data_IF_388526247776
#
_entry.id   IF_388526247776
#
_cell.length_a   1.000
_cell.length_b   1.000
_cell.length_c   1.000
_cell.angle_alpha   90.00
_cell.angle_beta   90.00
_cell.angle_gamma   90.00
#
_symmetry.space_group_name_H-M   'P 1'
#
loop_
_entity.id
_entity.type
_entity.pdbx_description
1 polymer ?
#
# COMPACT_ATOMS: atom_id res chain seq x y z
N UNK A 1 -24.95 10.35 -16.39
CA UNK A 1 -25.24 9.78 -15.07
C UNK A 1 -24.71 8.13 -15.05
N UNK A 2 -24.42 7.77 -14.25
CA UNK A 2 -24.14 6.27 -14.46
C UNK A 2 -25.01 5.38 -13.55
N UNK A 3 -25.87 5.00 -14.05
CA UNK A 3 -27.32 4.39 -12.84
C UNK A 3 -26.39 3.45 -11.87
N UNK A 4 -26.87 4.23 -10.45
CA UNK A 4 -27.16 3.46 -9.44
C UNK A 4 -26.68 1.89 -9.05
N UNK A 5 -27.88 1.50 -10.17
CA UNK A 5 -28.33 -0.11 -10.25
C UNK A 5 -27.15 -0.97 -10.90
N UNK A 6 -26.62 -1.84 -10.44
CA UNK A 6 -25.83 -3.00 -10.86
C UNK A 6 -26.70 -3.81 -11.89
N UNK A 7 -26.09 -4.34 -13.62
CA UNK A 7 -26.68 -4.91 -14.64
C UNK A 7 -26.88 -6.14 -13.66
N UNK A 8 -27.87 -6.53 -14.66
CA UNK A 8 -28.24 -8.23 -14.19
C UNK A 8 -26.93 -8.98 -14.44
N UNK A 9 -26.16 -8.93 -15.64
CA UNK A 9 -24.68 -9.40 -15.73
C UNK A 9 -24.32 -9.37 -14.38
N UNK A 10 -23.59 -8.34 -14.26
CA UNK A 10 -22.72 -8.01 -12.71
C UNK A 10 -23.33 -8.05 -11.32
N UNK A 11 -24.91 -7.67 -11.30
CA UNK A 11 -25.57 -8.47 -10.13
C UNK A 11 -25.21 -10.22 -9.79
N UNK A 12 -25.31 -11.07 -10.93
CA UNK A 12 -25.41 -12.18 -11.40
C UNK A 12 -23.55 -13.09 -10.75
N UNK A 13 -22.44 -12.22 -11.42
CA UNK A 13 -21.26 -12.16 -11.50
C UNK A 13 -20.60 -12.07 -9.85
N UNK A 14 -21.65 -11.17 -9.64
CA UNK A 14 -21.10 -10.70 -8.07
C UNK A 14 -21.68 -11.70 -7.31
N UNK A 15 -22.99 -12.28 -7.35
CA UNK A 15 -23.38 -13.14 -6.14
C UNK A 15 -22.41 -14.58 -6.42
N UNK A 16 -22.51 -15.06 -7.48
CA UNK A 16 -21.79 -16.43 -8.10
C UNK A 16 -20.65 -15.81 -7.77
N UNK A 17 -19.77 -15.02 -7.75
CA UNK A 17 -18.49 -15.24 -6.62
C UNK A 17 -18.98 -14.99 -5.00
N UNK A 18 -19.60 -14.43 -5.04
CA UNK A 18 -20.04 -14.10 -3.07
C UNK A 18 -20.22 -15.49 -2.73
N UNK A 19 -21.06 -16.17 -3.59
CA UNK A 19 -21.55 -17.56 -3.32
C UNK A 19 -20.58 -18.91 -2.87
N UNK A 20 -19.87 -18.83 -4.35
CA UNK A 20 -18.33 -19.84 -4.07
C UNK A 20 -17.38 -19.71 -3.17
N UNK A 21 -17.10 -17.76 -2.76
CA UNK A 21 -16.45 -17.67 -1.41
C UNK A 21 -16.93 -18.18 -0.08
N UNK A 22 -18.14 -17.81 -0.07
CA UNK A 22 -18.99 -18.18 0.96
C UNK A 22 -19.43 -19.88 1.22
N UNK A 23 -18.73 -20.58 -0.06
CA UNK A 23 -19.25 -22.16 0.38
C UNK A 23 -17.98 -22.22 0.81
N UNK A 24 -16.80 -21.76 0.25
CA UNK A 24 -15.08 -21.83 0.25
C UNK A 24 -15.38 -21.51 2.20
N UNK A 25 -15.59 -20.31 2.48
CA UNK A 25 -15.35 -19.92 4.12
C UNK A 25 -16.05 -20.98 4.95
N UNK A 26 -17.46 -21.66 4.31
CA UNK A 26 -18.08 -22.68 5.44
C UNK A 26 -17.10 -23.90 5.42
N UNK A 27 -16.61 -24.47 3.89
CA UNK A 27 -16.27 -25.21 3.76
C UNK A 27 -14.68 -25.43 4.41
N UNK A 28 -13.68 -24.42 4.82
CA UNK A 28 -12.77 -23.96 5.78
C UNK A 28 -12.49 -24.38 6.81
N UNK A 29 -13.78 -23.71 7.50
CA UNK A 29 -14.32 -23.07 8.45
C UNK A 29 -15.16 -24.76 9.41
N UNK A 30 -15.22 -25.72 8.46
CA UNK A 30 -15.52 -27.27 8.63
C UNK A 30 -14.07 -28.04 8.67
N UNK A 31 -13.62 -27.72 8.11
CA UNK A 31 -12.54 -28.80 7.78
C UNK A 31 -11.51 -28.08 9.00
N UNK A 32 -12.00 -26.99 9.54
CA UNK A 32 -11.26 -26.66 10.42
C UNK A 32 -10.99 -27.57 12.46
N UNK A 33 -12.57 -28.22 12.12
CA UNK A 33 -13.00 -28.94 13.23
C UNK A 33 -12.34 -29.75 12.86
N UNK A 34 -11.80 -30.76 11.43
CA UNK A 34 -11.52 -31.94 11.64
C UNK A 34 -9.91 -31.58 11.20
N UNK A 35 -9.24 -30.81 11.60
CA UNK A 35 -7.71 -30.76 11.75
C UNK A 35 -7.42 -29.57 10.57
N UNK A 36 -7.85 -30.18 9.65
CA UNK A 36 -7.39 -29.69 8.11
C UNK A 36 -7.94 -28.12 7.37
N UNK A 37 -8.49 -27.69 8.20
CA UNK A 37 -8.68 -25.99 8.21
C UNK A 37 -7.38 -25.41 7.97
N UNK A 38 -7.07 -24.39 6.56
CA UNK A 38 -6.26 -23.25 6.00
C UNK A 38 -7.05 -22.43 6.52
N UNK A 39 -6.28 -21.12 7.27
CA UNK A 39 -6.96 -19.66 7.50
C UNK A 39 -6.71 -19.01 5.36
N UNK A 40 -5.86 -19.46 5.35
CA UNK A 40 -5.01 -18.91 3.72
C UNK A 40 -6.39 -18.89 3.19
N UNK A 41 -7.15 -20.15 2.87
CA UNK A 41 -7.84 -20.37 2.14
C UNK A 41 -9.43 -19.52 2.32
N UNK A 42 -9.54 -19.36 3.72
CA UNK A 42 -10.22 -18.41 4.35
C UNK A 42 -10.39 -16.70 3.91
N UNK A 43 -9.12 -16.86 3.70
CA UNK A 43 -8.29 -15.29 3.49
C UNK A 43 -8.84 -15.15 2.19
N UNK A 44 -8.34 -15.79 1.15
CA UNK A 44 -8.93 -15.83 0.03
C UNK A 44 -10.23 -15.68 -0.74
N UNK A 45 -11.27 -16.53 0.10
CA UNK A 45 -12.97 -16.65 0.07
C UNK A 45 -13.28 -15.10 0.63
N UNK A 46 -12.45 -14.52 1.59
CA UNK A 46 -13.13 -13.54 2.36
C UNK A 46 -12.56 -11.96 1.20
N UNK A 47 -11.59 -12.17 0.55
CA UNK A 47 -10.91 -11.56 -0.53
C UNK A 47 -12.08 -10.88 -1.82
N UNK A 48 -12.56 -12.53 -2.18
CA UNK A 48 -13.47 -12.48 -2.94
C UNK A 48 -14.70 -11.97 -2.53
N UNK A 49 -15.44 -12.35 -1.29
CA UNK A 49 -16.60 -11.28 -0.59
C UNK A 49 -15.87 -10.09 -0.82
N UNK A 50 -15.35 -9.26 -0.51
CA UNK A 50 -15.31 -8.07 0.01
C UNK A 50 -14.87 -6.99 -1.55
N UNK A 51 -14.44 -7.99 -2.47
CA UNK A 51 -14.45 -7.29 -3.83
C UNK A 51 -15.84 -7.05 -4.01
N UNK A 52 -16.78 -8.14 -4.04
CA UNK A 52 -18.05 -8.28 -4.61
C UNK A 52 -18.97 -6.80 -3.63
N UNK A 53 -19.03 -7.24 -2.22
CA UNK A 53 -19.47 -5.75 -1.16
C UNK A 53 -18.88 -4.37 -1.79
N UNK A 54 -17.63 -4.45 -2.06
CA UNK A 54 -17.00 -3.04 -2.39
C UNK A 54 -17.65 -2.41 -3.85
N UNK A 55 -17.49 -3.46 -4.71
CA UNK A 55 -18.00 -3.18 -6.18
C UNK A 55 -19.56 -2.51 -6.19
N UNK A 56 -20.38 -3.35 -5.26
CA UNK A 56 -21.48 -3.63 -5.07
C UNK A 56 -21.61 -1.67 -4.41
N UNK A 57 -21.51 -1.73 -3.43
CA UNK A 57 -21.38 -0.65 -2.68
C UNK A 57 -20.73 0.77 -3.11
N UNK A 58 -20.15 0.66 -4.24
CA UNK A 58 -19.21 2.12 -4.69
C UNK A 58 -20.30 2.13 -5.67
N UNK A 59 -20.99 1.65 -6.89
CA UNK A 59 -22.08 1.76 -7.37
C UNK A 59 -23.23 2.37 -6.68
N UNK A 60 -23.87 2.06 -5.57
CA UNK A 60 -25.10 2.53 -4.57
C UNK A 60 -24.72 3.60 -3.95
N UNK A 61 -23.51 3.79 -3.60
CA UNK A 61 -23.21 4.87 -2.81
C UNK A 61 -22.60 5.91 -3.18
N UNK A 62 -22.26 5.77 -4.77
CA UNK A 62 -21.93 7.05 -5.99
C UNK A 62 -22.65 8.21 -5.64
N UNK A 63 -24.02 7.99 -5.93
CA UNK A 63 -25.02 9.14 -5.48
C UNK A 63 -25.23 9.54 -4.70
N UNK A 64 -24.94 9.00 -3.25
CA UNK A 64 -25.23 9.42 -2.03
C UNK A 64 -24.09 10.97 -1.75
N UNK A 65 -22.49 10.04 -1.91
CA UNK A 65 -21.77 10.77 -2.01
C UNK A 65 -21.95 12.38 -3.01
N UNK A 66 -22.60 12.01 -3.69
CA UNK A 66 -22.37 13.54 -4.58
C UNK A 66 -23.58 14.28 -3.91
N UNK A 67 -24.67 13.85 -3.97
CA UNK A 67 -25.53 14.45 -2.84
C UNK A 67 -24.66 15.02 -1.51
N UNK A 68 -23.96 14.70 -0.72
CA UNK A 68 -23.63 14.96 0.40
C UNK A 68 -22.09 16.18 -0.54
N UNK A 69 -22.22 16.76 -1.43
CA UNK A 69 -21.06 17.81 -1.97
C UNK A 69 -19.72 16.87 -2.01
N UNK A 70 -19.37 15.66 -2.03
CA UNK A 70 -18.36 15.17 -1.68
C UNK A 70 -17.78 14.77 -3.63
N UNK A 71 -17.56 15.31 -3.96
CA UNK A 71 -17.49 15.01 -5.67
C UNK A 71 -16.35 16.33 -6.29
N UNK A 72 -15.48 15.67 -6.96
CA UNK A 72 -14.36 16.31 -7.62
C UNK A 72 -14.46 16.42 -9.53
N UNK A 73 -14.14 17.32 -9.65
CA UNK A 73 -14.12 17.67 -11.21
C UNK A 73 -12.78 16.87 -11.94
N UNK A 74 -12.83 16.14 -12.71
CA UNK A 74 -11.96 15.31 -13.55
C UNK A 74 -11.33 16.36 -14.99
N UNK A 75 -9.78 16.54 -14.53
CA UNK A 75 -9.94 17.91 -14.73
C UNK A 75 -8.77 17.47 -16.36
N UNK A 76 -9.07 15.94 -16.68
CA UNK A 76 -8.01 15.63 -17.18
C UNK A 76 -9.06 15.15 -18.84
N UNK A 77 -10.44 16.12 -18.82
CA UNK A 77 -11.45 16.14 -19.74
C UNK A 77 -11.74 17.01 -20.08
N UNK A 78 -12.50 17.05 -21.69
CA UNK A 78 -12.74 18.60 -22.16
C UNK A 78 -14.19 19.22 -21.30
N UNK A 79 -14.67 18.36 -20.83
CA UNK A 79 -15.89 18.87 -19.77
C UNK A 79 -15.74 19.06 -18.69
N UNK A 80 -14.94 18.45 -18.00
CA UNK A 80 -14.57 18.16 -17.01
C UNK A 80 -15.56 17.25 -15.68
N UNK A 81 -16.00 16.64 -15.76
CA UNK A 81 -17.09 16.52 -15.37
C UNK A 81 -16.93 15.86 -14.05
N UNK A 82 -18.12 16.22 -13.05
CA UNK A 82 -18.06 16.31 -11.72
C UNK A 82 -18.43 14.47 -11.24
N UNK A 83 -17.48 13.76 -10.44
CA UNK A 83 -17.88 12.54 -9.97
C UNK A 83 -17.56 12.32 -8.60
N UNK A 84 -17.83 11.16 -8.05
CA UNK A 84 -18.19 11.26 -6.63
C UNK A 84 -16.63 11.11 -6.50
N UNK A 85 -16.45 12.00 -4.91
CA UNK A 85 -14.93 11.66 -4.67
C UNK A 85 -15.35 10.48 -3.20
N UNK A 86 -13.90 10.50 -2.18
CA UNK A 86 -13.35 9.89 -1.25
C UNK A 86 -14.19 8.53 -0.98
N UNK A 87 -14.17 7.73 -2.61
CA UNK A 87 -14.64 6.21 -2.74
C UNK A 87 -13.88 5.21 -2.11
N UNK A 88 -12.18 5.73 -1.65
CA UNK A 88 -11.48 4.96 -1.30
C UNK A 88 -11.83 4.93 0.55
N UNK A 89 -12.94 6.19 1.04
CA UNK A 89 -13.78 5.37 2.32
C UNK A 89 -14.41 4.19 2.18
N UNK A 90 -14.84 3.86 1.31
CA UNK A 90 -16.23 2.40 1.30
C UNK A 90 -15.38 1.29 0.94
N UNK A 91 -14.41 1.46 0.18
CA UNK A 91 -12.95 0.56 0.12
C UNK A 91 -12.66 0.11 1.73
N UNK A 92 -12.01 1.28 1.99
CA UNK A 92 -11.31 0.80 3.53
C UNK A 92 -12.21 0.26 4.39
N UNK A 93 -13.71 0.77 4.44
CA UNK A 93 -14.34 0.18 5.44
C UNK A 93 -14.79 -1.37 5.29
N UNK A 94 -15.16 -1.71 4.34
CA UNK A 94 -15.46 -3.43 3.55
C UNK A 94 -13.90 -4.12 4.14
N UNK A 95 -12.92 -3.47 3.83
CA UNK A 95 -11.74 -3.99 4.22
C UNK A 95 -11.45 -3.98 5.86
N UNK A 96 -11.70 -3.04 6.52
CA UNK A 96 -11.53 -3.51 8.12
C UNK A 96 -12.56 -4.62 8.46
N UNK A 97 -14.23 -4.22 7.59
CA UNK A 97 -14.63 -5.28 8.67
C UNK A 97 -14.39 -6.68 8.37
N UNK A 98 -14.00 -7.15 6.49
CA UNK A 98 -12.94 -8.11 6.38
C UNK A 98 -12.54 -8.63 7.49
N UNK A 99 -11.15 -7.50 7.73
CA UNK A 99 -10.28 -8.26 8.51
C UNK A 99 -10.77 -8.49 10.07
N UNK A 100 -12.10 -7.95 10.67
CA UNK A 100 -12.71 -8.28 12.05
C UNK A 100 -12.94 -9.57 11.90
N UNK A 101 -14.29 -9.90 10.77
CA UNK A 101 -14.78 -11.07 10.58
C UNK A 101 -13.44 -12.28 10.25
N UNK A 102 -12.46 -11.54 9.95
CA UNK A 102 -11.65 -12.85 9.57
C UNK A 102 -10.71 -13.35 11.06
N UNK A 103 -10.79 -12.45 11.31
CA UNK A 103 -9.86 -12.89 13.18
C UNK A 103 -10.56 -14.33 14.28
N UNK A 104 -11.62 -14.79 14.18
CA UNK A 104 -11.89 -16.08 14.13
C UNK A 104 -11.18 -17.22 13.43
N UNK A 105 -11.19 -17.16 12.18
CA UNK A 105 -10.53 -17.65 10.93
C UNK A 105 -9.24 -18.11 11.65
N UNK A 106 -8.51 -16.86 11.52
CA UNK A 106 -7.10 -16.86 11.73
C UNK A 106 -6.34 -17.27 12.62
N UNK A 107 -7.19 -17.41 13.80
CA UNK A 107 -7.00 -17.60 15.22
C UNK A 107 -7.74 -18.82 15.54
N UNK A 108 -8.60 -19.74 14.88
CA UNK A 108 -9.47 -21.07 14.87
C UNK A 108 -8.48 -22.14 15.69
N UNK A 109 -7.52 -22.48 15.50
CA UNK A 109 -6.70 -23.20 15.79
C UNK A 109 -6.16 -23.29 17.37
N UNK A 110 -5.27 -21.63 17.83
CA UNK A 110 -5.54 -21.47 18.84
C UNK A 110 -6.55 -21.17 19.82
N UNK A 111 -7.80 -21.16 19.04
CA UNK A 111 -8.88 -21.07 20.14
C UNK A 111 -9.56 -22.01 20.44
N UNK A 112 -9.27 -23.21 19.62
CA UNK A 112 -10.05 -24.38 19.89
C UNK A 112 -8.86 -24.79 20.83
N UNK A 113 -7.68 -24.73 20.49
CA UNK A 113 -6.91 -25.29 21.63
C UNK A 113 -6.69 -24.88 23.18
N UNK A 114 -6.81 -23.50 23.38
CA UNK A 114 -6.83 -22.84 24.81
C UNK A 114 -8.41 -23.43 25.23
N UNK A 115 -9.53 -23.31 24.86
CA UNK A 115 -10.87 -23.22 24.92
C UNK A 115 -11.08 -24.99 25.02
N UNK A 116 -11.01 -25.90 24.52
CA UNK A 116 -11.08 -27.71 24.75
C UNK A 116 -10.53 -28.09 25.41
N UNK A 117 -9.31 -27.19 26.30
CA UNK A 117 -8.80 -27.97 27.50
C UNK A 117 -9.80 -27.50 28.53
N UNK A 118 -11.52 -27.49 28.29
CA UNK A 118 -12.40 -28.28 29.43
C UNK A 118 -13.55 -29.20 28.82
N UNK A 119 -12.82 -30.22 28.47
CA UNK A 119 -13.63 -31.11 28.24
C UNK A 119 -14.64 -31.60 26.88
N UNK A 120 -13.82 -31.24 25.64
CA UNK A 120 -14.07 -32.32 24.53
C UNK A 120 -13.08 -33.23 24.33
N UNK A 121 -13.45 -34.48 23.93
CA UNK A 121 -12.44 -35.63 23.50
C UNK A 121 -12.29 -35.68 22.28
N UNK A 122 -12.49 -34.79 21.13
CA UNK A 122 -12.20 -35.25 19.62
C UNK A 122 -11.54 -35.06 19.05
N UNK A 123 -10.38 -33.71 19.32
CA UNK A 123 -9.02 -33.47 19.06
C UNK A 123 -7.63 -34.44 19.41
N UNK A 124 -7.74 -36.06 18.91
CA UNK A 124 -6.66 -36.55 19.19
C UNK A 124 -5.52 -35.96 18.21
N UNK A 125 -4.54 -35.05 18.75
CA UNK A 125 -3.22 -34.69 18.49
C UNK A 125 -2.57 -35.82 18.41
N UNK A 126 -1.78 -36.26 17.55
CA UNK A 126 -0.91 -37.12 17.90
C UNK A 126 0.64 -36.33 18.35
N UNK A 127 0.85 -36.84 19.90
CA UNK A 127 1.52 -36.58 20.64
C UNK A 127 2.72 -37.41 20.20
N UNK A 128 3.52 -36.66 19.63
CA UNK A 128 5.08 -37.59 19.69
C UNK A 128 5.99 -36.42 20.24
N UNK A 129 5.96 -36.60 21.89
CA UNK A 129 6.64 -36.52 22.62
C UNK A 129 6.04 -36.14 24.08
N UNK A 130 6.29 -37.76 24.92
CA UNK A 130 6.26 -38.10 26.30
C UNK A 130 7.82 -37.67 27.27
N UNK A 131 6.72 -36.44 27.85
CA UNK A 131 7.64 -36.27 29.24
C UNK A 131 7.91 -34.91 30.05
N UNK A 132 6.84 -34.79 31.15
CA UNK A 132 6.90 -33.61 31.82
C UNK A 132 5.61 -32.60 31.56
N UNK A 133 4.71 -32.40 32.42
CA UNK A 133 3.53 -31.38 33.23
C UNK A 133 2.43 -31.25 32.11
N UNK A 134 1.42 -30.78 32.91
CA UNK A 134 -0.02 -30.22 32.01
C UNK A 134 0.57 -28.75 31.45
N UNK A 135 1.16 -28.92 30.22
CA UNK A 135 0.97 -28.07 29.43
C UNK A 135 -0.35 -27.30 29.15
N UNK A 136 -0.71 -26.76 30.06
CA UNK A 136 -2.19 -25.63 29.35
C UNK A 136 -1.81 -24.94 28.09
N UNK A 137 -2.36 -25.10 27.15
CA UNK A 137 -1.93 -24.47 25.40
C UNK A 137 -2.37 -23.30 26.01
N UNK A 138 -1.24 -22.28 26.59
CA UNK A 138 -1.90 -20.77 26.11
C UNK A 138 -2.03 -20.03 24.61
N UNK A 139 -3.01 -19.79 25.10
CA UNK A 139 -4.05 -18.83 23.82
C UNK A 139 -2.67 -17.68 23.49
N UNK A 140 -2.14 -17.76 22.30
CA UNK A 140 -0.98 -16.86 21.47
C UNK A 140 -1.07 -15.25 21.65
N UNK A 141 -1.40 -15.03 22.60
CA UNK A 141 -2.14 -13.25 22.98
C UNK A 141 -0.75 -12.04 22.22
N UNK A 142 0.50 -12.76 22.14
CA UNK A 142 1.40 -11.66 21.22
C UNK A 142 0.92 -11.67 19.75
N UNK A 143 0.54 -12.68 19.10
CA UNK A 143 0.36 -13.03 17.57
C UNK A 143 -0.79 -11.71 17.80
N UNK A 144 -1.68 -11.87 18.45
CA UNK A 144 -3.30 -11.43 18.00
C UNK A 144 -3.52 -10.08 18.22
N UNK A 145 -2.32 -9.61 19.79
CA UNK A 145 -2.10 -8.40 19.56
C UNK A 145 -1.31 -6.96 18.59
N UNK A 146 -0.44 -8.37 17.83
CA UNK A 146 0.01 -7.97 16.81
C UNK A 146 -1.01 -7.50 15.46
N UNK A 147 -1.79 -8.34 15.39
CA UNK A 147 -3.14 -8.15 14.32
C UNK A 147 -3.56 -7.34 14.80
N UNK A 148 -4.59 -6.99 16.15
CA UNK A 148 -5.27 -6.32 16.93
C UNK A 148 -4.45 -4.26 16.69
N UNK A 149 -3.46 -4.35 16.86
CA UNK A 149 -2.56 -3.34 17.00
C UNK A 149 -2.36 -2.67 15.58
N UNK A 150 -2.48 -3.65 14.13
CA UNK A 150 -2.07 -2.97 12.91
C UNK A 150 -3.63 -3.19 12.34
N UNK A 151 -4.62 -3.62 13.19
CA UNK A 151 -6.13 -3.11 12.54
C UNK A 151 -6.66 -1.99 13.73
N UNK A 152 -5.77 -1.58 14.47
CA UNK A 152 -6.40 -0.31 15.09
C UNK A 152 -5.55 0.62 14.38
N UNK A 153 -4.25 0.61 14.08
CA UNK A 153 -3.78 1.58 13.46
C UNK A 153 -4.99 1.87 11.88
N UNK A 154 -4.55 0.88 11.30
CA UNK A 154 -5.97 1.11 9.80
C UNK A 154 -6.88 1.70 10.40
N UNK A 155 -8.02 1.42 11.29
CA UNK A 155 -8.93 2.33 11.77
C UNK A 155 -8.70 3.74 12.23
N UNK A 156 -7.53 3.94 12.68
CA UNK A 156 -6.60 5.36 12.94
C UNK A 156 -6.77 5.88 11.99
N UNK A 157 -5.94 5.84 10.60
CA UNK A 157 -5.73 6.45 9.37
C UNK A 157 -6.75 6.85 9.06
N UNK A 158 -7.91 5.47 8.45
CA UNK A 158 -8.93 5.50 8.00
C UNK A 158 -9.70 6.75 8.58
N UNK A 159 -9.89 6.96 9.51
CA UNK A 159 -10.74 7.49 10.39
C UNK A 159 -9.92 9.21 10.42
N UNK A 160 -8.97 9.38 10.35
CA UNK A 160 -7.93 10.79 10.12
C UNK A 160 -8.16 10.59 8.61
N UNK A 161 -7.89 9.94 7.83
CA UNK A 161 -7.79 10.34 6.20
C UNK A 161 -9.58 10.77 5.70
N UNK A 162 -10.65 10.62 6.16
CA UNK A 162 -11.89 10.85 5.85
C UNK A 162 -11.88 12.32 6.65
N UNK A 163 -11.19 12.50 7.44
CA UNK A 163 -11.23 13.50 8.25
C UNK A 163 -10.41 14.73 7.38
N UNK A 164 -9.74 14.12 6.53
CA UNK A 164 -8.64 15.17 5.86
C UNK A 164 -9.63 15.49 4.23
N UNK A 165 -10.30 14.49 3.91
CA UNK A 165 -10.89 14.50 2.55
C UNK A 165 -12.54 15.75 3.08
N UNK A 166 -12.87 15.49 4.61
CA UNK A 166 -14.13 16.49 4.76
C UNK A 166 -13.74 17.88 5.06
N UNK A 167 -12.49 18.12 5.71
CA UNK A 167 -12.04 19.08 6.23
C UNK A 167 -11.02 20.03 5.60
N UNK A 168 -10.29 19.66 4.30
CA UNK A 168 -9.38 20.06 3.57
C UNK A 168 -8.49 20.32 4.41
N UNK A 169 -7.75 19.80 5.33
CA UNK A 169 -6.50 20.02 6.39
C UNK A 169 -5.04 20.46 5.61
N UNK A 170 -4.49 21.67 6.21
CA UNK A 170 -3.46 22.35 5.84
C UNK A 170 -2.27 21.21 5.97
N UNK A 171 -1.68 21.37 4.85
CA UNK A 171 -0.43 20.29 4.49
C UNK A 171 0.39 19.67 5.68
N UNK A 172 0.86 21.30 6.29
CA UNK A 172 1.44 20.88 7.27
C UNK A 172 1.03 19.97 8.79
N UNK A 173 -0.13 19.98 8.39
CA UNK A 173 -0.54 18.45 9.51
C UNK A 173 -1.22 17.28 8.51
N UNK A 174 -0.80 17.35 7.60
CA UNK A 174 -1.50 16.35 6.68
C UNK A 174 -0.32 15.26 6.85
N UNK A 175 1.24 15.78 6.71
CA UNK A 175 2.34 15.46 6.74
C UNK A 175 2.63 14.42 8.02
N UNK A 176 1.80 14.75 9.46
CA UNK A 176 2.27 13.99 10.65
C UNK A 176 1.01 12.94 10.82
N UNK A 177 -0.35 13.72 10.00
CA UNK A 177 -1.63 12.43 9.93
C UNK A 177 -0.92 10.91 10.43
N UNK A 178 -0.28 10.38 9.30
CA UNK A 178 -0.42 9.10 9.27
C UNK A 178 0.69 8.57 10.59
N UNK A 179 1.47 9.39 11.20
CA UNK A 179 2.63 9.28 12.87
C UNK A 179 1.84 8.91 13.84
N UNK A 180 0.43 9.58 13.99
CA UNK A 180 -0.45 8.97 14.83
C UNK A 180 -1.41 7.73 14.73
N UNK A 181 -1.44 8.02 13.32
CA UNK A 181 -2.14 6.17 12.98
C UNK A 181 -1.70 5.17 13.08
N UNK A 182 -0.11 5.46 13.23
CA UNK A 182 0.78 4.20 13.48
C UNK A 182 1.73 4.00 14.99
N UNK A 183 0.82 4.96 15.98
CA UNK A 183 0.81 4.74 17.26
C UNK A 183 1.06 3.08 17.73
N UNK A 184 -0.20 2.93 17.90
CA UNK A 184 -1.07 1.40 18.07
C UNK A 184 -0.08 0.33 18.17
N UNK A 185 0.25 0.27 16.25
CA UNK A 185 1.88 -0.61 16.46
C UNK A 185 2.77 -0.93 16.25
N UNK A 186 3.11 0.58 16.81
CA UNK A 186 4.21 0.96 17.54
C UNK A 186 4.90 0.91 18.76
N UNK A 187 3.89 0.63 19.71
CA UNK A 187 3.60 0.23 20.89
C UNK A 187 3.37 -0.98 20.83
N UNK A 188 2.84 -1.75 20.20
CA UNK A 188 2.70 -3.17 20.55
C UNK A 188 4.24 -3.89 19.89
N UNK A 189 5.05 -3.35 18.87
CA UNK A 189 6.04 -3.82 18.55
C UNK A 189 7.53 -3.25 19.70
N UNK A 190 7.09 -2.30 20.26
CA UNK A 190 7.87 -2.28 21.35
C UNK A 190 7.88 -2.74 22.82
N UNK A 191 6.63 -3.65 22.91
CA UNK A 191 6.27 -4.60 24.02
C UNK A 191 6.50 -6.00 23.41
N UNK A 192 5.74 -6.36 22.46
CA UNK A 192 6.26 -7.81 21.95
C UNK A 192 7.35 -7.91 21.43
N UNK A 193 8.08 -7.38 20.82
CA UNK A 193 9.39 -7.70 20.02
C UNK A 193 10.51 -6.85 20.69
N UNK A 194 10.63 -5.89 20.53
CA UNK A 194 11.46 -4.85 21.52
C UNK A 194 12.71 -4.58 20.42
N UNK A 195 13.07 -5.31 19.14
CA UNK A 195 14.18 -5.62 18.42
C UNK A 195 14.30 -4.32 17.76
N UNK A 196 15.48 -3.73 17.91
CA UNK A 196 16.15 -2.31 17.51
C UNK A 196 17.47 -2.63 16.63
N UNK A 197 18.39 -3.85 16.55
CA UNK A 197 18.72 -4.41 16.34
C UNK A 197 18.78 -4.30 14.30
N UNK A 198 19.89 -4.04 13.62
CA UNK A 198 19.70 -3.93 11.96
C UNK A 198 21.30 -4.65 11.48
N UNK A 199 20.72 -5.70 10.77
CA UNK A 199 22.03 -6.38 10.52
C UNK A 199 22.87 -4.85 9.04
N UNK A 200 24.00 -4.84 9.59
CA UNK A 200 24.82 -3.89 9.00
C UNK A 200 25.27 -4.60 7.18
N UNK A 201 25.69 -3.83 6.16
CA UNK A 201 26.39 -3.94 4.83
C UNK A 201 27.23 -4.54 5.19
N UNK A 202 27.87 -5.58 4.69
CA UNK A 202 29.35 -5.98 4.76
C UNK A 202 30.36 -5.56 4.42
N UNK A 203 30.10 -4.16 3.70
CA UNK A 203 31.52 -3.25 3.40
C UNK A 203 31.21 -2.77 4.79
N UNK A 204 30.18 -2.10 5.80
CA UNK A 204 30.67 -1.34 6.04
C UNK A 204 30.68 -2.15 7.73
N UNK A 205 30.91 -3.20 7.80
CA UNK A 205 31.15 -4.34 9.01
C UNK A 205 32.06 -3.62 9.70
N UNK A 206 33.26 -3.62 9.26
CA UNK A 206 34.64 -3.13 9.98
C UNK A 206 34.25 -1.82 10.41
N UNK A 207 33.58 -0.77 10.46
CA UNK A 207 33.46 0.33 10.97
C UNK A 207 32.47 0.01 12.27
N UNK A 208 31.46 -0.62 12.01
CA UNK A 208 30.03 -0.90 12.52
C UNK A 208 29.75 -2.17 13.18
N UNK A 209 30.60 -2.75 13.73
CA UNK A 209 30.02 -4.22 13.40
C UNK A 209 28.89 -5.25 12.33
N UNK A 210 28.62 -6.18 13.09
CA UNK A 210 27.44 -7.17 12.08
C UNK A 210 26.34 -6.48 12.24
N UNK A 211 26.06 -6.10 13.44
CA UNK A 211 24.84 -5.54 14.26
C UNK A 211 25.03 -4.27 14.54
N UNK A 212 23.97 -3.45 14.21
CA UNK A 212 24.43 -1.99 14.94
C UNK A 212 22.31 -1.77 15.37
N UNK A 213 22.85 -1.80 16.83
CA UNK A 213 21.96 -1.24 17.73
C UNK A 213 21.29 0.25 17.80
N UNK A 214 19.75 0.49 16.69
CA UNK A 214 19.59 1.86 16.89
C UNK A 214 18.87 2.64 17.86
N UNK A 215 18.59 1.75 19.02
CA UNK A 215 17.44 1.91 19.86
C UNK A 215 16.20 2.86 19.32
N UNK A 216 16.08 4.03 19.67
CA UNK A 216 15.02 4.97 19.29
C UNK A 216 15.12 5.18 18.03
N UNK A 217 15.92 5.80 17.53
CA UNK A 217 16.05 5.91 16.16
C UNK A 217 15.54 4.75 14.92
N UNK A 218 15.15 3.51 15.71
CA UNK A 218 14.58 2.66 15.06
C UNK A 218 12.76 2.27 14.97
N UNK A 219 12.46 3.35 16.06
CA UNK A 219 11.37 3.49 16.18
C UNK A 219 10.89 5.10 15.40
N UNK A 220 11.67 5.90 15.18
CA UNK A 220 11.90 7.10 14.28
C UNK A 220 11.95 6.55 12.89
N UNK A 221 12.84 5.50 12.74
CA UNK A 221 12.45 4.88 11.25
C UNK A 221 11.25 4.23 10.91
N UNK A 222 10.33 3.21 12.20
CA UNK A 222 9.27 2.52 11.59
C UNK A 222 8.15 3.94 11.79
N UNK A 223 8.36 4.96 12.27
CA UNK A 223 7.44 6.54 12.15
C UNK A 223 7.17 6.54 10.78
N UNK A 224 8.59 6.93 10.20
CA UNK A 224 8.97 7.32 8.95
C UNK A 224 8.35 6.93 7.86
N UNK A 225 8.40 5.49 8.17
CA UNK A 225 8.16 4.74 6.73
C UNK A 225 6.65 4.27 6.88
N UNK A 226 5.86 4.72 8.43
CA UNK A 226 4.39 4.86 8.04
C UNK A 226 3.76 6.27 7.84
N UNK A 227 5.31 7.52 8.11
CA UNK A 227 4.55 8.89 7.23
C UNK A 227 4.54 8.77 5.67
N UNK A 228 5.66 7.77 5.25
CA UNK A 228 5.92 7.61 3.66
C UNK A 228 5.03 7.04 2.95
N UNK A 229 4.76 5.91 3.38
CA UNK A 229 3.83 4.89 2.42
C UNK A 229 2.99 6.15 2.35
N UNK A 230 1.67 6.16 3.24
CA UNK A 230 0.66 7.12 3.25
C UNK A 230 1.17 8.08 1.77
N UNK A 231 1.48 8.94 2.22
CA UNK A 231 1.84 10.33 1.68
C UNK A 231 2.69 10.18 0.37
N UNK A 232 3.48 9.09 -0.20
CA UNK A 232 4.23 8.89 -1.42
C UNK A 232 3.17 8.04 -2.34
N UNK A 233 2.38 7.35 -2.09
CA UNK A 233 1.60 7.13 -3.01
C UNK A 233 0.22 8.14 -3.34
N UNK A 234 0.37 9.23 -2.13
CA UNK A 234 -0.55 10.16 -2.36
C UNK A 234 0.07 11.44 -3.70
N UNK A 235 1.26 11.78 -3.33
CA UNK A 235 2.34 12.62 -3.91
C UNK A 235 2.15 11.87 -5.90
N UNK A 236 1.99 10.41 -5.80
CA UNK A 236 1.85 10.00 -6.92
C UNK A 236 0.76 9.70 -7.42
N UNK A 237 -0.51 10.81 -7.55
CA UNK A 237 -1.19 11.15 -8.06
C UNK A 237 -2.34 12.04 -9.21
N UNK A 238 -3.09 11.63 -9.56
CA UNK A 238 -4.04 12.81 -10.28
C UNK A 238 -3.93 12.25 -12.10
N UNK A 239 -3.67 10.94 -12.04
CA UNK A 239 -4.57 10.68 -13.54
C UNK A 239 -5.62 8.81 -12.96
N UNK A 240 -6.49 9.13 -13.83
CA UNK A 240 -7.40 8.25 -13.51
C UNK A 240 -6.72 6.65 -13.78
N UNK A 241 -6.98 5.92 -12.25
CA UNK A 241 -6.53 4.81 -11.84
C UNK A 241 -5.00 4.33 -10.97
N UNK A 242 -4.34 5.75 -11.09
CA UNK A 242 -2.95 5.49 -10.59
C UNK A 242 -2.43 5.63 -9.29
N UNK A 243 -3.47 5.77 -8.59
CA UNK A 243 -3.31 5.61 -7.14
C UNK A 243 -3.97 4.17 -6.59
N UNK A 244 -4.62 3.79 -7.22
CA UNK A 244 -4.92 2.08 -6.72
C UNK A 244 -4.11 1.43 -7.85
N UNK A 245 -3.99 1.29 -9.13
CA UNK A 245 -3.41 0.45 -9.69
C UNK A 245 -1.50 0.09 -9.15
N UNK A 246 -1.10 1.41 -8.62
CA UNK A 246 0.32 1.12 -8.33
C UNK A 246 0.43 0.26 -6.99
N UNK A 247 -0.75 0.51 -6.12
CA UNK A 247 -1.33 0.13 -4.94
C UNK A 247 -1.24 -1.20 -4.96
N UNK A 248 -2.41 -1.84 -6.29
CA UNK A 248 -2.39 -3.74 -6.34
C UNK A 248 -1.04 -4.06 -6.75
N UNK A 249 0.01 -3.31 -7.84
CA UNK A 249 1.36 -3.65 -8.26
C UNK A 249 2.05 -4.22 -7.20
N UNK A 250 2.22 -3.12 -6.15
CA UNK A 250 2.58 -3.37 -4.96
C UNK A 250 2.25 -4.61 -4.17
N UNK A 251 1.02 -4.51 -3.56
CA UNK A 251 0.69 -5.89 -2.64
C UNK A 251 0.70 -7.05 -3.81
N UNK A 252 0.49 -7.12 -4.96
CA UNK A 252 0.76 -8.65 -5.56
C UNK A 252 2.64 -8.67 -5.28
N UNK A 253 3.23 -7.98 -5.90
CA UNK A 253 4.52 -8.19 -5.32
C UNK A 253 5.05 -8.35 -3.78
N UNK A 254 4.08 -7.80 -3.24
CA UNK A 254 4.64 -8.95 -1.24
C UNK A 254 3.88 -9.90 -1.70
N UNK A 255 2.51 -10.07 -1.79
CA UNK A 255 1.72 -11.54 -1.74
C UNK A 255 3.23 -12.76 -2.49
N UNK A 256 3.62 -11.96 -3.62
CA UNK A 256 4.81 -12.82 -4.35
C UNK A 256 5.61 -13.03 -3.66
N UNK A 257 6.31 -12.20 -3.10
CA UNK A 257 7.49 -12.36 -1.92
C UNK A 257 7.26 -13.47 -0.98
N UNK A 258 6.14 -13.13 -0.56
CA UNK A 258 5.98 -13.83 1.33
C UNK A 258 5.28 -15.26 0.77
N UNK A 259 4.86 -15.52 -0.81
CA UNK A 259 4.59 -16.85 -1.12
C UNK A 259 5.27 -17.68 -0.91
N UNK A 260 7.22 -16.97 -1.47
CA UNK A 260 8.26 -17.78 -1.11
C UNK A 260 9.07 -18.08 -0.15
N UNK A 261 8.52 -17.66 1.02
CA UNK A 261 8.59 -18.25 1.99
C UNK A 261 7.28 -19.28 2.84
N UNK A 262 6.57 -19.64 1.87
CA UNK A 262 5.85 -20.69 2.67
C UNK A 262 5.74 -22.26 2.17
N UNK A 263 5.66 -22.88 2.71
CA UNK A 263 5.30 -24.23 2.21
C UNK A 263 4.94 -24.47 0.77
N UNK A 264 5.50 -25.38 -0.29
CA UNK A 264 6.63 -26.27 -0.27
C UNK A 264 7.77 -25.47 -0.76
N UNK A 265 7.57 -24.30 -1.09
CA UNK A 265 8.18 -23.52 -2.26
C UNK A 265 9.83 -22.98 -1.34
N UNK A 266 9.94 -22.98 0.22
CA UNK A 266 10.47 -22.88 1.24
C UNK A 266 10.15 -23.94 2.68
N UNK A 267 11.47 -24.88 3.03
CA UNK A 267 11.22 -25.95 3.95
C UNK A 267 10.69 -25.47 4.62
N UNK A 268 9.56 -26.27 5.22
CA UNK A 268 9.05 -26.46 6.73
C UNK A 268 9.59 -26.76 8.09
N UNK A 269 10.28 -26.32 9.38
CA UNK A 269 9.69 -25.01 9.46
C UNK A 269 10.75 -24.26 9.07
N UNK A 270 9.98 -23.01 8.70
CA UNK A 270 10.82 -21.33 8.42
C UNK A 270 10.81 -20.54 9.40
N UNK A 271 11.43 -19.88 10.12
CA UNK A 271 10.92 -18.83 11.16
C UNK A 271 10.95 -17.70 10.75
N UNK A 272 10.58 -17.30 9.64
CA UNK A 272 9.68 -15.94 8.83
C UNK A 272 8.51 -16.17 8.29
N UNK A 273 8.16 -17.53 8.29
CA UNK A 273 6.77 -18.54 7.89
C UNK A 273 5.72 -17.63 8.34
N UNK A 274 5.65 -17.75 10.01
CA UNK A 274 4.19 -16.74 10.07
C UNK A 274 4.27 -14.85 10.33
N UNK A 275 5.39 -14.66 9.65
CA UNK A 275 5.28 -13.38 9.44
C UNK A 275 4.98 -12.94 8.19
N UNK A 276 4.98 -13.69 7.54
CA UNK A 276 4.63 -13.70 5.85
C UNK A 276 2.92 -14.37 5.51
N UNK A 277 2.89 -15.33 6.53
CA UNK A 277 1.53 -15.40 6.59
C UNK A 277 0.63 -14.67 6.95
N UNK A 278 0.81 -13.90 7.95
CA UNK A 278 0.49 -12.52 8.69
C UNK A 278 0.45 -11.29 7.34
N UNK A 279 0.91 -11.04 6.96
CA UNK A 279 0.93 -10.31 6.05
C UNK A 279 0.30 -10.36 4.40
N UNK A 280 0.16 -12.15 4.08
CA UNK A 280 -0.93 -12.25 3.39
C UNK A 280 -2.48 -12.35 3.39
N UNK A 281 -2.49 -12.69 5.16
CA UNK A 281 -4.03 -12.03 5.59
C UNK A 281 -4.40 -10.79 5.60
N UNK A 282 -3.51 -9.47 5.39
CA UNK A 282 -3.75 -8.73 5.87
C UNK A 282 -3.75 -7.62 3.82
N UNK A 283 -3.17 -8.57 3.07
CA UNK A 283 -2.82 -8.01 1.55
C UNK A 283 -4.21 -8.77 0.57
N UNK A 284 -4.59 -9.88 1.05
CA UNK A 284 -5.63 -10.78 0.48
C UNK A 284 -6.39 -10.00 -0.10
N UNK A 285 -7.19 -9.48 1.67
CA UNK A 285 -8.60 -8.42 1.57
C UNK A 285 -8.35 -7.31 0.99
N UNK A 286 -6.95 -6.93 1.04
CA UNK A 286 -6.91 -5.44 0.29
C UNK A 286 -6.70 -5.24 -0.90
N UNK A 287 -6.28 -6.42 -1.96
CA UNK A 287 -6.54 -6.48 -3.42
C UNK A 287 -7.86 -6.99 -3.93
N UNK A 288 -8.80 -7.71 -2.72
CA UNK A 288 -9.73 -7.60 -2.91
C UNK A 288 -10.59 -6.02 -3.33
N UNK A 289 -10.68 -5.75 -2.05
CA UNK A 289 -11.10 -4.17 -2.33
C UNK A 289 -11.00 -3.50 -3.12
N UNK A 290 -9.28 -3.46 -3.63
CA UNK A 290 -8.51 -2.24 -4.33
C UNK A 290 -9.05 -2.24 -5.89
N UNK A 291 -9.11 -4.29 -5.76
CA UNK A 291 -9.37 -4.58 -7.93
C UNK A 291 -11.09 -4.29 -7.61
N UNK A 292 -11.77 -3.75 -6.38
CA UNK A 292 -13.49 -3.40 -6.97
C UNK A 292 -12.96 -1.99 -7.30
N UNK A 293 -12.10 -1.52 -6.47
CA UNK A 293 -12.19 0.30 -6.25
C UNK A 293 -11.88 0.59 -7.80
N UNK A 294 -10.77 -0.20 -8.31
CA UNK A 294 -10.27 -0.23 -9.31
C UNK A 294 -11.05 -0.49 -10.97
N UNK A 295 -12.30 -1.38 -10.77
CA UNK A 295 -12.64 -1.12 -11.70
C UNK A 295 -13.83 0.12 -12.40
N UNK A 296 -13.59 0.79 -11.10
CA UNK A 296 -14.60 2.14 -11.09
C UNK A 296 -14.06 2.94 -11.32
N UNK A 297 -12.23 3.23 -10.58
CA UNK A 297 -11.88 4.18 -10.43
C UNK A 297 -10.48 4.30 -11.84
N UNK A 298 -10.70 3.29 -12.84
CA UNK A 298 -9.70 2.82 -14.03
C UNK A 298 -10.14 4.09 -15.59
N UNK A 299 -9.52 4.05 -16.09
CA UNK A 299 -9.80 4.76 -17.16
C UNK A 299 -10.92 4.86 -17.88
N UNK A 300 -12.54 5.49 -18.14
CA UNK A 300 -12.46 6.61 -17.84
C UNK A 300 -13.21 6.31 -16.51
N UNK A 301 -12.91 7.10 -15.45
CA UNK A 301 -12.99 6.87 -14.06
C UNK A 301 -14.33 7.54 -14.28
N UNK A 302 -15.35 6.59 -13.11
CA UNK A 302 -16.36 6.88 -12.58
C UNK A 302 -16.86 7.47 -11.23
N UNK A 303 -15.26 7.10 -10.36
CA UNK A 303 -15.26 7.65 -9.15
C UNK A 303 -13.74 7.94 -8.89
N UNK A 304 -13.43 8.78 -8.16
CA UNK A 304 -12.08 9.12 -7.50
C UNK A 304 -12.10 8.40 -6.18
N UNK A 305 -10.69 8.23 -5.74
CA UNK A 305 -10.31 7.48 -4.24
C UNK A 305 -10.30 8.51 -3.04
N UNK A 306 -10.16 10.12 -3.27
CA UNK A 306 -9.70 10.79 -1.81
C UNK A 306 -8.28 10.37 -1.52
N UNK A 307 -8.13 11.20 -0.40
CA UNK A 307 -6.73 11.41 0.48
C UNK A 307 -7.40 9.85 1.32
N UNK A 308 -8.44 9.42 1.60
CA UNK A 308 -8.35 8.52 2.32
C UNK A 308 -8.02 6.73 1.76
N UNK A 309 -8.05 6.53 0.89
CA UNK A 309 -7.38 5.68 0.04
C UNK A 309 -6.05 5.68 0.21
N UNK A 310 -5.30 6.66 -0.24
CA UNK A 310 -3.95 6.90 -0.14
C UNK A 310 -3.05 6.67 0.68
N UNK A 311 -3.80 7.06 1.97
CA UNK A 311 -3.63 6.63 3.34
C UNK A 311 -3.54 5.29 3.76
N UNK A 312 -4.68 5.01 3.34
CA UNK A 312 -5.17 3.70 3.63
C UNK A 312 -4.69 2.68 3.13
N UNK A 313 -4.20 2.39 1.72
CA UNK A 313 -2.85 1.69 1.29
C UNK A 313 -2.07 2.07 1.72
N UNK A 314 -1.24 3.24 1.97
CA UNK A 314 0.05 3.34 2.24
C UNK A 314 0.33 2.85 3.88
N UNK A 315 -0.60 2.46 4.65
CA UNK A 315 -0.50 2.28 6.47
C UNK A 315 -1.04 0.88 6.29
N UNK A 316 -1.53 0.19 5.00
CA UNK A 316 -1.51 -1.19 4.99
C UNK A 316 -0.09 -1.89 4.52
N UNK A 317 0.42 -0.80 3.62
CA UNK A 317 1.70 -1.58 3.39
C UNK A 317 2.80 -1.45 4.69
N UNK A 318 2.72 -0.24 5.16
CA UNK A 318 3.70 0.29 6.44
C UNK A 318 3.75 -0.75 7.41
N UNK A 319 1.92 -1.14 7.99
CA UNK A 319 1.85 -2.36 8.99
C UNK A 319 2.64 -3.86 8.42
N UNK A 320 1.87 -3.99 7.40
CA UNK A 320 2.71 -5.46 7.01
C UNK A 320 4.41 -5.34 7.14
N UNK A 321 4.66 -4.51 6.62
CA UNK A 321 6.14 -3.72 6.64
C UNK A 321 6.97 -3.88 7.79
N UNK A 322 6.37 -3.31 8.41
CA UNK A 322 7.07 -3.40 10.22
C UNK A 322 6.37 -4.54 10.74
N UNK A 323 5.15 -4.76 10.92
CA UNK A 323 4.89 -6.11 11.70
C UNK A 323 5.06 -7.81 11.17
N UNK A 324 5.88 -7.54 9.78
CA UNK A 324 6.27 -8.98 9.01
C UNK A 324 8.07 -8.40 8.79
N UNK A 325 8.22 -7.39 9.93
CA UNK A 325 9.62 -7.64 9.59
C UNK A 325 10.84 -7.18 8.06
N UNK A 326 9.83 -6.99 6.98
CA UNK A 326 10.23 -7.04 5.89
C UNK A 326 10.29 -5.39 5.17
N UNK A 327 10.42 -4.78 6.02
CA UNK A 327 10.39 -3.34 5.46
C UNK A 327 11.46 -2.54 4.81
N UNK A 328 12.29 -3.51 4.96
CA UNK A 328 13.48 -3.12 3.60
C UNK A 328 13.19 -3.37 2.53
N UNK A 329 12.50 -4.71 2.35
CA UNK A 329 12.04 -5.24 0.75
C UNK A 329 11.21 -4.42 0.14
N UNK A 330 9.81 -3.93 1.59
CA UNK A 330 9.10 -3.35 1.68
C UNK A 330 9.32 -1.83 0.50
N UNK A 331 10.72 -1.18 1.36
CA UNK A 331 10.94 0.02 0.39
C UNK A 331 11.43 -0.16 -1.36
N UNK A 332 11.84 -1.53 -1.00
CA UNK A 332 12.30 -1.92 -2.54
C UNK A 332 11.32 -1.82 -3.26
N UNK A 333 10.13 -2.03 -3.14
CA UNK A 333 8.82 -2.14 -3.82
C UNK A 333 8.38 -0.78 -4.08
N UNK A 334 8.70 0.13 -3.46
CA UNK A 334 8.60 2.00 -3.41
C UNK A 334 9.18 2.59 -4.32
N UNK A 335 10.28 2.19 -4.57
CA UNK A 335 10.97 2.66 -5.64
C UNK A 335 10.63 3.75 -6.27
N UNK A 336 9.88 3.58 -7.26
CA UNK A 336 8.98 4.95 -8.15
C UNK A 336 8.40 5.41 -7.12
N UNK A 337 7.50 5.76 -5.98
CA UNK A 337 7.26 6.40 -4.36
C UNK A 337 8.42 7.06 -4.07
N UNK A 338 9.08 6.27 -3.91
CA UNK A 338 10.32 7.16 -3.31
C UNK A 338 11.64 7.78 -4.60
N UNK A 339 11.77 7.55 -5.48
CA UNK A 339 11.86 8.59 -6.58
C UNK A 339 10.79 9.91 -7.04
N UNK A 340 10.35 9.64 -6.73
CA UNK A 340 9.04 10.71 -6.92
C UNK A 340 9.08 11.70 -6.21
N UNK A 341 8.80 11.02 -4.78
CA UNK A 341 9.14 12.26 -3.49
C UNK A 341 10.82 12.52 -3.74
N UNK A 342 11.85 11.94 -3.89
CA UNK A 342 12.71 12.80 -3.92
C UNK A 342 13.10 13.62 -4.94
N UNK A 343 12.16 13.63 -6.64
CA UNK A 343 12.38 14.58 -7.43
C UNK A 343 11.42 15.70 -6.92
N UNK A 344 10.28 15.11 -6.29
CA UNK A 344 9.04 16.22 -5.43
C UNK A 344 10.04 17.65 -4.51
N UNK A 345 10.97 17.20 -3.76
CA UNK A 345 11.40 17.47 -2.69
C UNK A 345 11.88 18.59 -3.07
N UNK A 346 12.64 19.37 -4.04
CA UNK A 346 12.62 20.77 -4.04
C UNK A 346 11.66 21.74 -4.39
N UNK A 347 10.23 20.87 -4.64
CA UNK A 347 8.81 21.67 -5.07
C UNK A 347 8.39 21.56 -3.36
N UNK A 348 8.47 20.47 -2.95
CA UNK A 348 7.68 20.41 -1.23
C UNK A 348 8.27 21.24 -0.18
N UNK A 349 9.64 21.82 -0.68
CA UNK A 349 10.55 22.33 0.65
C UNK A 349 9.97 23.71 -0.17
N UNK A 350 9.83 24.57 -0.62
CA UNK A 350 9.08 25.76 -1.85
C UNK A 350 10.81 25.94 -1.71
N UNK A 351 11.59 25.24 -2.24
CA UNK A 351 12.99 25.80 -2.94
C UNK A 351 12.88 26.10 -4.33
N UNK A 352 11.88 25.75 -5.00
CA UNK A 352 11.27 26.16 -6.31
C UNK A 352 9.68 25.86 -5.87
N UNK A 353 9.30 27.17 -6.82
CA UNK A 353 7.54 27.37 -6.25
C UNK A 353 6.79 25.99 -6.83
N UNK A 354 5.93 26.05 -6.25
CA UNK A 354 5.02 24.44 -5.61
C UNK A 354 3.65 25.25 -6.31
N UNK A 355 2.80 24.62 -7.41
CA UNK A 355 1.76 25.04 -7.80
C UNK A 355 0.95 24.30 -6.71
N UNK A 356 -0.53 24.46 -6.39
CA UNK A 356 -1.28 23.35 -5.51
C UNK A 356 -1.72 22.19 -6.30
N UNK A 357 -1.98 22.36 -7.73
CA UNK A 357 -1.79 21.32 -8.52
C UNK A 357 -0.65 20.98 -9.44
N UNK A 358 -0.39 20.05 -9.26
CA UNK A 358 1.11 19.47 -9.96
C UNK A 358 1.04 18.26 -10.96
N UNK A 359 -0.80 17.53 -11.13
CA UNK A 359 -0.72 17.16 -12.59
C UNK A 359 -0.57 17.23 -13.72
N UNK A 360 -0.52 16.37 -14.39
CA UNK A 360 -0.48 16.84 -15.77
C UNK A 360 -1.31 17.55 -17.01
N UNK A 361 -0.78 18.97 -17.28
CA UNK A 361 -1.94 19.37 -18.22
C UNK A 361 -2.72 19.00 -19.45
N UNK A 362 -4.06 18.83 -19.07
CA UNK A 362 -4.95 18.24 -20.86
C UNK A 362 -5.00 19.44 -21.62
N UNK A 363 -4.89 18.55 -22.93
CA UNK A 363 -4.72 19.92 -24.13
C UNK A 363 -6.43 19.71 -25.02
N UNK A 364 -7.18 20.78 -24.92
CA UNK A 364 -8.61 20.27 -25.34
C UNK A 364 -8.32 19.77 -26.69
N UNK A 365 -7.55 20.29 -27.54
CA UNK A 365 -6.95 20.69 -28.78
C UNK A 365 -6.93 19.35 -29.76
N UNK A 366 -5.84 18.99 -28.96
CA UNK A 366 -5.22 17.21 -29.04
C UNK A 366 -5.77 16.00 -28.52
N UNK A 367 -6.49 16.33 -27.24
CA UNK A 367 -7.19 15.22 -26.03
C UNK A 367 -6.01 14.44 -25.46
N UNK A 368 -4.92 15.21 -25.26
CA UNK A 368 -3.47 14.10 -24.38
C UNK A 368 -3.07 15.07 -23.07
N UNK A 369 -2.63 14.78 -22.89
CA UNK A 369 -1.91 14.85 -21.33
C UNK A 369 -0.25 15.65 -21.79
N UNK A 370 0.03 16.98 -21.29
CA UNK A 370 1.57 17.38 -21.91
C UNK A 370 1.72 17.89 -20.46
N UNK A 371 3.40 17.58 -20.37
CA UNK A 371 3.88 18.18 -18.80
C UNK A 371 3.26 19.59 -18.53
N UNK A 372 2.75 19.73 -17.57
CA UNK A 372 2.25 20.49 -16.57
C UNK A 372 4.14 21.62 -15.90
N UNK A 373 3.58 22.66 -16.15
CA UNK A 373 4.51 23.61 -15.58
C UNK A 373 4.33 24.84 -14.37
N UNK A 374 5.62 24.69 -13.84
CA UNK A 374 5.96 26.07 -12.54
C UNK A 374 6.25 27.57 -13.85
N UNK A 375 5.78 28.52 -13.55
CA UNK A 375 5.88 30.06 -13.86
C UNK A 375 7.03 30.46 -12.79
N UNK A 376 7.68 31.11 -13.24
CA UNK A 376 8.39 31.82 -12.32
C UNK A 376 8.17 33.72 -12.84
N UNK A 377 6.77 34.01 -11.94
CA UNK A 377 6.09 35.27 -12.52
C UNK A 377 7.22 36.41 -11.41
N UNK A 378 7.32 36.20 -10.40
CA UNK A 378 8.23 37.45 -9.39
C UNK A 378 9.03 37.39 -8.93
N UNK A 379 9.97 36.39 -9.35
CA UNK A 379 11.20 36.78 -8.91
C UNK A 379 11.87 34.80 -10.06
N UNK A 380 13.28 35.37 -10.33
CA UNK A 380 13.84 34.45 -10.65
C UNK A 380 15.03 33.43 -10.04
N UNK A 381 15.03 32.52 -10.55
CA UNK A 381 15.66 31.28 -9.40
C UNK A 381 17.15 32.46 -8.78
N UNK A 382 16.99 31.72 -8.06
CA UNK A 382 18.91 32.03 -7.19
C UNK A 382 19.38 31.14 -8.24
N UNK A 383 20.89 31.83 -8.10
CA UNK A 383 21.94 31.21 -9.32
C UNK A 383 22.30 29.68 -8.81
N UNK A 384 22.07 29.18 -7.89
CA UNK A 384 22.33 27.54 -7.29
C UNK A 384 20.88 26.93 -7.79
N UNK A 385 19.98 26.94 -7.48
CA UNK A 385 18.52 26.68 -7.75
C UNK A 385 18.96 26.57 -9.60
N UNK A 386 18.92 27.93 -10.59
CA UNK A 386 19.09 27.98 -12.30
C UNK A 386 20.27 27.01 -12.40
N UNK A 387 21.07 26.89 -11.76
CA UNK A 387 22.28 25.79 -12.19
C UNK A 387 21.80 24.59 -12.41
N UNK A 388 21.04 24.30 -10.83
CA UNK A 388 20.69 22.95 -11.11
C UNK A 388 19.51 22.52 -11.77
N UNK A 389 18.92 23.64 -12.19
CA UNK A 389 17.57 23.79 -13.69
C UNK A 389 18.05 23.26 -14.31
N UNK A 390 19.32 24.05 -14.54
CA UNK A 390 19.89 23.70 -16.23
C UNK A 390 20.46 22.23 -16.35
N UNK A 391 21.14 22.23 -15.51
CA UNK A 391 21.46 20.37 -15.02
C UNK A 391 20.57 19.30 -15.43
N UNK A 392 19.48 19.53 -14.71
CA UNK A 392 18.40 19.14 -15.00
C UNK A 392 17.69 18.89 -16.63
N UNK A 393 18.04 19.71 -16.63
CA UNK A 393 17.46 20.11 -18.46
C UNK A 393 18.81 18.96 -19.14
N UNK A 394 19.87 19.15 -18.98
CA UNK A 394 21.06 18.32 -19.44
C UNK A 394 20.71 17.18 -19.27
N UNK A 395 20.66 17.12 -18.31
CA UNK A 395 20.00 15.32 -17.72
C UNK A 395 18.89 14.72 -18.30
N UNK A 396 18.27 15.62 -19.11
CA UNK A 396 16.55 15.20 -19.77
C UNK A 396 15.88 15.54 -18.64
N UNK A 397 15.65 15.45 -17.59
CA UNK A 397 14.77 15.21 -16.54
C UNK A 397 13.79 16.58 -16.17
N UNK A 398 14.23 17.99 -16.56
CA UNK A 398 13.28 19.37 -16.93
C UNK A 398 13.43 19.92 -17.90
N UNK A 399 12.10 19.68 -18.73
CA UNK A 399 11.91 20.67 -19.69
C UNK A 399 11.74 22.72 -19.16
N UNK A 400 12.47 23.28 -19.75
CA UNK A 400 12.68 24.87 -19.16
C UNK A 400 12.22 25.45 -20.27
N UNK A 401 11.21 26.91 -20.24
CA UNK A 401 11.57 27.67 -21.44
C UNK A 401 12.22 28.89 -20.68
N UNK A 402 13.08 29.65 -21.71
CA UNK A 402 13.50 31.42 -21.20
C UNK A 402 13.09 32.01 -22.20
N UNK A 403 13.01 33.72 -21.85
CA UNK A 403 12.92 34.51 -22.22
C UNK A 403 14.33 35.12 -23.58
N UNK A 404 13.60 36.06 -24.45
CA UNK A 404 14.55 36.51 -25.04
C UNK A 404 16.13 36.86 -24.25
N UNK A 405 15.90 37.36 -23.11
CA UNK A 405 17.15 37.98 -22.22
C UNK A 405 17.96 36.34 -21.97
N UNK A 406 17.54 34.97 -21.93
CA UNK A 406 18.13 34.08 -21.06
C UNK A 406 17.85 33.54 -20.43
N UNK A 407 17.04 34.22 -19.39
CA UNK A 407 16.22 34.39 -18.06
C UNK A 407 15.35 32.74 -17.98
N UNK A 408 15.40 32.04 -17.24
CA UNK A 408 14.41 30.75 -17.12
C UNK A 408 12.81 31.33 -16.48
N UNK A 409 11.59 31.71 -17.30
CA UNK A 409 10.17 32.12 -17.26
C UNK A 409 10.02 30.44 -17.12
N UNK A 410 9.65 29.69 -17.45
CA UNK A 410 8.99 28.26 -17.29
C UNK A 410 10.12 27.22 -16.64
N UNK A 411 9.42 26.06 -15.68
CA UNK A 411 10.21 25.11 -15.68
C UNK A 411 8.86 23.79 -15.43
N UNK A 412 9.44 22.57 -15.84
CA UNK A 412 8.35 21.51 -15.68
C UNK A 412 8.01 20.98 -14.34
N UNK A 413 6.97 20.87 -13.86
CA UNK A 413 6.32 20.22 -12.57
C UNK A 413 7.25 18.96 -12.62
N UNK A 414 7.83 18.54 -11.13
CA UNK A 414 8.85 17.92 -10.28
C UNK A 414 7.97 17.07 -10.18
N UNK A 415 7.47 16.05 -10.55
CA UNK A 415 6.70 15.02 -10.30
C UNK A 415 6.97 13.68 -11.47
N UNK A 416 7.37 12.60 -10.98
CA UNK A 416 7.42 11.05 -11.86
C UNK A 416 6.15 11.35 -13.29
N UNK A 417 5.15 11.65 -13.07
CA UNK A 417 4.37 11.94 -14.39
C UNK A 417 4.68 12.75 -15.35
N UNK A 418 5.00 14.11 -14.88
CA UNK A 418 5.16 15.06 -15.61
C UNK A 418 6.76 14.50 -16.32
N UNK A 419 7.71 13.83 -15.51
CA UNK A 419 9.33 13.72 -15.64
C UNK A 419 9.09 12.67 -17.27
N UNK A 420 7.72 11.77 -16.98
CA UNK A 420 7.91 10.65 -18.03
C UNK A 420 6.94 11.46 -19.46
N UNK A 421 6.17 12.30 -19.43
CA UNK A 421 5.42 12.84 -20.54
C UNK A 421 6.61 14.03 -21.29
N UNK A 422 8.01 14.13 -20.11
CA UNK A 422 9.30 15.03 -20.82
C UNK A 422 9.99 14.18 -21.73
N UNK A 423 9.89 12.77 -21.28
CA UNK A 423 10.50 11.85 -21.94
C UNK A 423 9.90 11.17 -23.21
N UNK A 424 8.66 11.01 -22.72
CA UNK A 424 7.95 10.58 -23.88
C UNK A 424 6.98 11.08 -24.68
N UNK A 425 6.96 12.04 -24.10
CA UNK A 425 5.79 13.52 -25.25
C UNK A 425 4.82 13.18 -24.64
N UNK A 426 3.66 14.14 -25.35
CA UNK A 426 2.27 14.49 -24.74
C UNK A 426 1.57 12.86 -25.10
N UNK A 427 0.76 12.66 -24.24
CA UNK A 427 0.09 11.35 -24.74
C UNK A 427 -1.51 11.13 -23.93
N UNK A 428 -2.03 10.32 -24.42
CA UNK A 428 -3.24 10.16 -23.63
C UNK A 428 -3.64 9.48 -21.95
N UNK A 429 -3.75 9.53 -21.11
CA UNK A 429 -4.44 9.94 -19.82
C UNK A 429 -4.03 8.11 -19.55
N UNK A 430 -4.95 7.52 -20.58
CA UNK A 430 -4.95 5.68 -20.25
C UNK A 430 -3.83 5.11 -20.56
N UNK A 431 -3.13 5.89 -21.25
CA UNK A 431 -1.70 5.12 -21.80
C UNK A 431 -0.62 5.41 -20.77
N UNK A 432 -0.51 6.89 -20.56
CA UNK A 432 0.13 7.36 -18.84
C UNK A 432 -0.02 6.31 -18.05
N UNK A 433 -1.53 6.38 -17.60
CA UNK A 433 -1.62 5.30 -16.30
C UNK A 433 -0.85 3.60 -16.31
N UNK A 434 -0.94 3.45 -18.07
CA UNK A 434 -0.68 1.57 -18.03
C UNK A 434 1.10 1.77 -17.96
N UNK A 435 1.72 3.05 -18.36
CA UNK A 435 3.33 2.81 -18.12
C UNK A 435 3.29 3.49 -17.11
N UNK A 436 3.04 4.18 -16.00
CA UNK A 436 3.10 3.94 -14.95
C UNK A 436 2.90 2.44 -14.05
N UNK A 437 1.85 1.56 -14.27
CA UNK A 437 2.15 0.25 -13.65
C UNK A 437 3.42 -0.36 -14.63
N UNK A 438 3.52 -0.36 -15.60
CA UNK A 438 4.69 -0.61 -16.12
C UNK A 438 5.83 -0.12 -15.29
N UNK A 439 6.04 1.05 -15.50
CA UNK A 439 7.15 1.69 -14.60
C UNK A 439 6.86 0.79 -12.95
N UNK A 440 6.18 0.59 -12.42
CA UNK A 440 6.18 -0.17 -11.07
C UNK A 440 6.17 -1.38 -10.93
N UNK A 441 5.68 -1.98 -11.71
CA UNK A 441 6.18 -3.68 -12.38
C UNK A 441 7.61 -3.99 -12.56
N UNK A 442 7.92 -3.42 -13.32
CA UNK A 442 9.09 -3.40 -13.76
C UNK A 442 10.59 -2.90 -12.36
N UNK A 443 10.03 -2.04 -11.72
CA UNK A 443 11.15 -1.60 -10.69
C UNK A 443 10.54 -2.54 -9.87
N UNK A 444 9.72 -3.00 -9.07
CA UNK A 444 9.14 -3.76 -8.33
C UNK A 444 9.76 -5.07 -8.43
N UNK A 445 9.64 -5.62 -9.71
CA UNK A 445 10.26 -7.40 -10.11
C UNK A 445 11.46 -6.72 -9.44
N UNK A 446 12.49 -5.82 -10.10
CA UNK A 446 14.09 -5.65 -9.72
C UNK A 446 14.33 -5.60 -8.92
N UNK A 447 13.84 -5.25 -7.63
CA UNK A 447 13.85 -5.19 -6.38
C UNK A 447 13.45 -6.09 -5.98
N UNK A 448 12.40 -7.11 -6.24
CA UNK A 448 12.46 -8.55 -5.39
C UNK A 448 14.04 -9.26 -6.04
N UNK A 449 14.28 -9.07 -7.32
CA UNK A 449 15.70 -9.86 -7.75
C UNK A 449 16.96 -9.12 -7.00
N UNK A 450 16.68 -7.93 -7.15
CA UNK A 450 17.69 -7.89 -6.19
C UNK A 450 17.47 -8.00 -4.57
N UNK A 451 16.43 -8.44 -3.95
CA UNK A 451 16.41 -9.06 -2.63
C UNK A 451 16.78 -10.53 -2.42
N UNK A 452 16.73 -11.25 -3.95
CA UNK A 452 16.84 -12.42 -3.56
C UNK A 452 17.77 -12.79 -4.36
N UNK A 453 18.50 -12.34 -5.27
CA UNK A 453 19.64 -12.76 -5.81
C UNK A 453 20.77 -11.52 -5.12
N UNK A 454 20.90 -10.66 -5.82
CA UNK A 454 21.89 -9.34 -5.30
C UNK A 454 22.06 -9.22 -3.44
N UNK A 455 21.20 -9.64 -3.10
CA UNK A 455 21.13 -9.47 -1.46
C UNK A 455 22.73 -10.08 -0.62
N UNK A 456 23.14 -10.84 -1.10
CA UNK A 456 24.37 -11.41 -1.16
C UNK A 456 25.30 -10.79 -1.40
N UNK A 457 25.61 -9.29 -2.49
CA UNK A 457 26.28 -9.21 -2.78
C UNK A 457 26.90 -8.05 -1.47
N UNK A 458 26.17 -7.70 -1.04
CA UNK A 458 25.49 -6.92 0.44
C UNK A 458 25.64 -7.22 1.85
N UNK A 459 25.27 -8.59 1.83
CA UNK A 459 24.80 -9.09 2.91
C UNK A 459 25.68 -10.82 2.85
N UNK A 460 26.00 -11.30 3.99
CA UNK A 460 26.95 -12.29 4.32
C UNK A 460 25.73 -13.76 3.82
N UNK A 461 24.02 -13.61 4.45
CA UNK A 461 23.83 -14.60 4.22
C UNK A 461 22.40 -14.09 4.06
N UNK A 462 21.58 -14.97 2.65
CA UNK A 462 20.11 -14.96 2.23
C UNK A 462 19.02 -15.34 2.92
N UNK A 463 18.12 -14.77 3.57
CA UNK A 463 17.51 -14.76 4.96
C UNK A 463 16.24 -16.21 3.92
N UNK A 464 16.61 -16.75 2.81
CA UNK A 464 15.33 -17.87 2.26
C UNK A 464 16.02 -18.86 2.63
N UNK A 465 17.62 -19.25 2.94
CA UNK A 465 18.66 -20.34 3.07
C UNK A 465 19.17 -20.44 4.35
N UNK A 466 18.11 -21.09 5.07
CA UNK A 466 18.05 -21.92 6.39
C UNK A 466 18.89 -22.65 6.71
N UNK A 467 20.65 -22.71 6.56
CA UNK A 467 21.40 -23.57 6.91
C UNK A 467 20.92 -23.75 8.60
N UNK A 468 21.04 -25.63 9.08
CA UNK A 468 20.80 -25.88 10.11
C UNK A 468 22.52 -26.43 10.31
N UNK A 469 22.97 -25.62 10.48
CA UNK A 469 24.39 -25.91 11.36
C UNK A 469 24.37 -26.36 12.49
#
# INVERSE_FOLDING_TARGET
MTSAALSHRETWSLLALAGICMGTMINSFQGYGDGDGAPLFASVAFSGVAFAITYSLIRWLGPVFMKAGLKGKDMAKPKKPEIPETMGAVCAVVYLLALIFFIPFAFYKDIVAATSGGGNRDVVLEVHHVETGRYLHRFPHGRLASYLSGLLSLQCIVILGLGDDLLDIRWRHKVLIPAFGAIPMLIVYFVDFGVTQVVVPAPLQHYLGEMLDLGYLYYVYMAAVAIFCPNSINMLAGINGVEVAQSLVIALLLIANDVLYLAPITPFPHPAMDSHLFSIYFLLPFVGVSAALLCHNWYPSKVFVGDTYCYFAGMVFAVVGILGHFSKTLLLLFVPQVFNFLYSTPQLFNLVPCPRHRLPRFNSDTGLLDASVTEWKEKPPSRLIATCLELGRLLQLIRLTKNKDGKIVESTNLTLLNLWLVWMGPMREDRLAWHMVGVQTICGLFGLFVRHRLALLVFRQDNRMFSTA
#
